data_IF_955890143281
#
_entry.id   IF_955890143281
#
_cell.length_a   1.000
_cell.length_b   1.000
_cell.length_c   1.000
_cell.angle_alpha   90.00
_cell.angle_beta   90.00
_cell.angle_gamma   90.00
#
_symmetry.space_group_name_H-M   'P 1'
#
loop_
_entity.id
_entity.type
_entity.pdbx_description
1 polymer ?
#
# COMPACT_ATOMS: atom_id res chain seq x y z
N UNK A 1 -3.77 14.98 21.72
CA UNK A 1 -4.35 14.98 20.65
C UNK A 1 -3.69 13.73 20.51
N UNK A 2 -4.51 13.05 19.60
CA UNK A 2 -4.24 11.86 19.35
C UNK A 2 -3.53 11.60 18.26
N UNK A 3 -1.66 10.93 18.70
CA UNK A 3 -0.88 10.91 17.29
C UNK A 3 -1.94 10.98 15.58
N UNK A 4 -2.96 9.92 15.22
CA UNK A 4 -3.36 10.14 13.80
C UNK A 4 -4.45 11.39 13.53
N UNK A 5 -4.57 12.32 14.38
CA UNK A 5 -4.92 13.59 14.62
C UNK A 5 -3.93 14.62 13.86
N UNK A 6 -2.90 14.47 14.99
CA UNK A 6 -1.88 15.02 14.76
C UNK A 6 -0.82 15.16 13.12
N UNK A 7 -1.33 13.76 12.71
CA UNK A 7 -0.42 13.47 11.46
C UNK A 7 -1.44 13.95 10.37
N UNK A 8 -2.62 13.82 10.26
CA UNK A 8 -3.64 14.26 9.47
C UNK A 8 -3.86 15.86 9.67
N UNK A 9 -3.59 16.90 10.50
CA UNK A 9 -3.10 17.98 10.76
C UNK A 9 -2.11 18.80 10.08
N UNK A 10 -0.88 17.82 10.12
CA UNK A 10 0.35 18.33 9.69
C UNK A 10 0.61 17.74 8.53
N UNK A 11 -0.29 17.01 7.81
CA UNK A 11 -0.56 16.38 6.09
C UNK A 11 -1.10 17.27 5.53
N UNK A 12 -2.25 18.11 6.09
CA UNK A 12 -3.30 18.82 5.67
C UNK A 12 -2.11 20.51 5.28
N UNK A 13 -1.41 21.05 6.43
CA UNK A 13 -0.84 22.07 6.25
C UNK A 13 0.32 22.18 5.38
N UNK A 14 1.31 20.88 5.45
CA UNK A 14 2.25 20.82 4.29
C UNK A 14 1.62 20.86 2.91
N UNK A 15 0.27 20.00 2.64
CA UNK A 15 -0.29 20.33 1.49
C UNK A 15 -0.55 21.51 1.21
N UNK A 16 -1.12 22.27 1.83
CA UNK A 16 -1.48 23.69 1.62
C UNK A 16 -0.04 24.91 1.26
N UNK A 17 1.24 24.33 2.33
CA UNK A 17 2.22 24.74 2.30
C UNK A 17 2.99 24.93 0.60
N UNK A 18 2.98 23.44 0.49
CA UNK A 18 3.26 22.86 -1.13
C UNK A 18 2.49 23.58 -2.09
N UNK A 19 1.50 24.35 -2.09
CA UNK A 19 0.56 24.47 -3.10
C UNK A 19 1.19 26.02 -3.41
N UNK A 20 1.80 26.80 -2.31
CA UNK A 20 1.96 27.87 -1.54
C UNK A 20 3.76 28.02 -2.53
N UNK A 21 4.57 26.90 -2.91
CA UNK A 21 5.80 26.90 -3.43
C UNK A 21 5.80 27.13 -4.55
N UNK A 22 6.66 28.11 -5.32
CA UNK A 22 6.90 28.01 -6.69
C UNK A 22 7.99 27.68 -7.18
N UNK A 23 8.36 27.80 -8.77
CA UNK A 23 9.19 27.53 -9.28
C UNK A 23 10.31 26.06 -8.71
N UNK A 24 11.67 26.84 -8.39
CA UNK A 24 12.57 25.74 -8.09
C UNK A 24 12.38 25.03 -6.93
N UNK A 25 11.31 25.66 -5.88
CA UNK A 25 11.25 25.56 -4.31
C UNK A 25 10.26 24.68 -4.96
N UNK A 26 9.19 24.76 -4.90
CA UNK A 26 8.22 23.59 -5.37
C UNK A 26 8.51 21.80 -5.63
N UNK A 27 9.47 22.18 -7.04
CA UNK A 27 10.33 21.59 -7.40
C UNK A 27 10.90 20.15 -6.63
N UNK A 28 11.98 21.04 -6.15
CA UNK A 28 12.69 20.71 -4.58
C UNK A 28 11.95 19.58 -3.75
N UNK A 29 10.82 20.24 -2.90
CA UNK A 29 10.15 19.81 -2.15
C UNK A 29 9.09 18.83 -2.70
N UNK A 30 8.54 18.81 -3.82
CA UNK A 30 7.89 17.40 -4.66
C UNK A 30 8.86 16.25 -4.51
N UNK A 31 10.19 16.16 -5.11
CA UNK A 31 10.73 15.35 -5.13
C UNK A 31 11.53 14.75 -4.01
N UNK A 32 11.89 15.96 -3.28
CA UNK A 32 12.29 15.27 -1.91
C UNK A 32 11.26 14.96 -1.17
N UNK A 33 9.52 15.00 -0.98
CA UNK A 33 8.61 14.43 -0.28
C UNK A 33 8.43 12.95 -0.62
N UNK A 34 8.56 12.99 -2.40
CA UNK A 34 8.10 11.63 -3.13
C UNK A 34 9.34 10.55 -2.49
N UNK A 35 10.68 11.00 -2.51
CA UNK A 35 11.29 10.23 -2.37
C UNK A 35 11.18 9.45 -0.39
N UNK A 36 11.01 10.44 0.23
CA UNK A 36 10.71 10.18 2.03
C UNK A 36 9.84 9.38 1.91
N UNK A 37 8.87 9.73 0.85
CA UNK A 37 7.64 9.15 1.11
C UNK A 37 7.69 7.49 0.32
N UNK A 38 8.28 7.09 -0.36
CA UNK A 38 8.87 6.08 -0.89
C UNK A 38 9.99 5.26 0.21
N UNK A 39 10.71 5.96 0.61
CA UNK A 39 11.52 5.19 1.79
C UNK A 39 11.30 4.62 3.12
N UNK A 40 10.80 5.87 3.80
CA UNK A 40 9.40 5.54 4.94
C UNK A 40 8.95 4.59 5.16
N UNK A 41 8.87 3.08 4.58
CA UNK A 41 7.99 1.91 4.92
C UNK A 41 8.46 1.43 6.07
N UNK A 42 9.95 1.80 6.72
CA UNK A 42 10.59 0.81 7.99
C UNK A 42 10.69 2.59 9.01
N UNK A 43 10.56 3.56 9.01
CA UNK A 43 10.57 4.48 10.15
C UNK A 43 9.36 5.14 10.39
N UNK A 44 9.33 5.73 11.43
CA UNK A 44 7.95 6.23 11.76
C UNK A 44 7.04 7.51 11.27
N UNK A 45 6.42 6.98 10.87
CA UNK A 45 5.64 8.07 9.95
C UNK A 45 5.38 9.44 10.76
N UNK A 46 4.81 9.21 11.94
CA UNK A 46 4.60 10.98 12.22
C UNK A 46 5.74 11.52 12.44
N UNK A 47 6.99 11.21 12.66
CA UNK A 47 8.41 11.86 12.83
C UNK A 47 8.37 12.14 11.17
N UNK A 48 8.69 11.76 10.15
CA UNK A 48 8.56 11.84 8.91
C UNK A 48 7.26 13.13 8.27
N UNK A 49 6.00 12.60 8.70
CA UNK A 49 5.23 13.66 8.51
C UNK A 49 5.26 14.85 9.06
N UNK A 50 5.93 14.72 10.42
CA UNK A 50 6.45 16.34 10.71
C UNK A 50 7.69 16.89 10.04
N UNK A 51 8.34 16.67 10.16
CA UNK A 51 9.28 16.53 8.90
C UNK A 51 9.70 17.43 8.09
N UNK A 52 8.45 16.89 7.07
CA UNK A 52 7.85 17.20 5.69
C UNK A 52 7.65 18.73 5.66
N UNK A 53 6.18 18.82 7.48
CA UNK A 53 5.67 19.88 7.63
C UNK A 53 6.61 21.17 7.67
N UNK A 54 7.85 21.19 8.28
CA UNK A 54 9.10 21.86 8.79
C UNK A 54 9.57 22.75 7.51
N UNK A 55 10.43 21.41 6.74
CA UNK A 55 10.84 21.55 5.56
C UNK A 55 9.79 21.91 4.74
N UNK A 56 8.57 22.22 4.81
CA UNK A 56 7.64 22.88 3.30
C UNK A 56 7.89 24.62 4.29
N UNK A 57 7.74 24.47 5.37
CA UNK A 57 7.31 25.68 6.08
C UNK A 57 8.82 26.53 6.10
N UNK A 58 9.75 25.70 6.07
CA UNK A 58 11.12 26.44 5.89
C UNK A 58 11.38 26.97 3.98
N UNK A 59 11.19 25.94 3.70
CA UNK A 59 11.09 26.64 1.99
C UNK A 59 10.18 27.45 1.56
N UNK A 60 8.84 27.75 2.22
CA UNK A 60 8.19 28.60 1.94
C UNK A 60 8.42 30.03 2.32
N UNK A 61 8.94 30.07 3.89
CA UNK A 61 10.26 31.60 3.95
C UNK A 61 11.09 31.65 3.42
N UNK A 62 11.80 30.76 3.03
CA UNK A 62 12.91 31.12 2.04
C UNK A 62 12.54 31.57 0.59
N UNK A 63 11.52 30.89 0.50
CA UNK A 63 10.67 31.72 -0.80
C UNK A 63 10.26 33.31 -0.82
N UNK A 64 9.75 33.34 0.53
CA UNK A 64 9.61 35.02 0.71
C UNK A 64 10.75 36.04 0.68
N UNK A 65 11.45 35.45 1.29
CA UNK A 65 12.84 36.15 1.40
C UNK A 65 13.65 36.20 -0.17
N UNK A 66 13.14 35.78 -1.48
CA UNK A 66 13.67 35.59 -2.88
C UNK A 66 14.56 34.25 -2.77
N UNK A 67 14.87 33.58 -1.90
CA UNK A 67 15.71 32.42 -1.71
C UNK A 67 15.40 31.14 -2.48
N UNK A 68 16.25 30.37 -3.10
CA UNK A 68 16.19 29.02 -3.63
C UNK A 68 16.24 27.54 -2.33
N UNK A 69 15.73 26.63 -2.45
CA UNK A 69 15.70 25.55 -1.84
C UNK A 69 17.22 25.10 -1.93
N UNK A 70 17.97 24.80 -2.91
CA UNK A 70 19.56 24.38 -3.14
C UNK A 70 20.43 25.33 -2.17
N UNK A 71 19.92 26.66 -1.42
CA UNK A 71 20.75 27.15 -1.24
C UNK A 71 20.76 26.67 0.36
N UNK A 72 20.39 26.26 1.29
CA UNK A 72 19.80 25.09 1.69
C UNK A 72 19.93 23.82 2.23
N UNK A 73 19.40 23.84 1.54
CA UNK A 73 19.52 21.95 1.40
C UNK A 73 20.56 21.60 0.62
N UNK A 74 21.05 22.13 -0.37
CA UNK A 74 22.29 21.59 -1.57
C UNK A 74 21.43 21.11 -2.85
N UNK A 75 22.14 21.24 -3.41
CA UNK A 75 21.84 20.85 -5.19
C UNK A 75 20.54 19.40 -5.32
N UNK A 76 20.45 18.44 -4.33
CA UNK A 76 20.48 17.26 -4.47
C UNK A 76 19.40 16.86 -3.33
N UNK A 77 17.83 16.90 -4.25
CA UNK A 77 16.93 16.87 -3.19
C UNK A 77 16.96 15.39 -2.30
N UNK A 78 17.56 14.09 -2.77
CA UNK A 78 18.30 13.19 -2.45
C UNK A 78 18.79 12.95 -1.61
N UNK A 79 19.96 14.01 -1.45
CA UNK A 79 21.24 13.90 -0.29
C UNK A 79 20.19 14.24 0.89
N UNK A 80 19.29 15.58 0.82
CA UNK A 80 19.19 15.93 1.59
C UNK A 80 17.27 14.97 2.48
N UNK A 81 16.88 14.19 1.80
CA UNK A 81 15.95 13.02 2.24
C UNK A 81 16.79 12.26 2.65
N UNK A 82 17.73 11.94 2.22
CA UNK A 82 18.83 10.54 2.32
C UNK A 82 18.91 10.77 4.40
N UNK A 83 19.68 12.21 4.19
CA UNK A 83 19.53 13.19 5.87
C UNK A 83 18.81 12.86 6.55
N UNK A 84 17.35 13.10 6.35
CA UNK A 84 16.30 13.22 7.03
C UNK A 84 16.06 12.10 7.73
N UNK A 85 16.27 10.69 6.65
CA UNK A 85 15.84 9.40 6.86
C UNK A 85 16.92 8.96 7.77
N UNK A 86 17.85 9.04 7.76
CA UNK A 86 18.83 9.42 8.21
C UNK A 86 18.83 9.24 10.18
N UNK A 87 18.17 10.37 10.44
CA UNK A 87 17.81 11.28 11.61
C UNK A 87 16.54 10.70 12.13
N UNK A 88 15.58 9.92 11.13
CA UNK A 88 14.96 9.59 11.62
C UNK A 88 14.16 8.03 12.50
N UNK A 89 13.65 8.22 13.31
CA UNK A 89 13.79 6.99 14.09
C UNK A 89 12.83 5.42 13.47
N UNK A 90 13.46 4.46 13.46
CA UNK A 90 12.85 3.36 12.95
C UNK A 90 11.23 3.28 13.11
N UNK A 91 10.22 2.61 12.08
CA UNK A 91 9.54 2.28 12.53
C UNK A 91 8.95 1.17 13.72
N UNK A 92 8.31 1.00 14.72
CA UNK A 92 7.83 -0.26 15.79
C UNK A 92 7.94 -1.51 14.97
N UNK A 93 8.65 -2.52 15.69
CA UNK A 93 7.93 -3.89 14.78
C UNK A 93 6.89 -3.90 14.93
N UNK A 94 5.88 -3.78 15.53
CA UNK A 94 4.21 -4.06 15.19
C UNK A 94 3.51 -2.97 13.82
N UNK A 95 4.33 -1.73 13.78
CA UNK A 95 3.78 -1.17 12.58
C UNK A 95 4.00 -2.13 11.42
N UNK A 96 5.38 -2.74 11.21
CA UNK A 96 6.06 -2.92 10.09
C UNK A 96 5.31 -4.51 10.23
N UNK A 97 5.10 -5.34 11.31
CA UNK A 97 4.17 -6.56 11.29
C UNK A 97 3.04 -6.23 10.62
N UNK A 98 2.32 -5.75 10.84
CA UNK A 98 0.76 -4.66 10.35
C UNK A 98 0.53 -4.84 9.00
N UNK A 99 1.70 -3.75 8.43
CA UNK A 99 2.08 -3.52 6.54
C UNK A 99 1.89 -5.37 6.06
N UNK A 100 3.25 -5.88 6.97
CA UNK A 100 3.03 -7.49 6.39
C UNK A 100 1.97 -8.48 6.36
N UNK A 101 1.41 -8.16 7.69
CA UNK A 101 0.07 -8.55 7.86
C UNK A 101 -1.18 -8.70 6.71
N UNK A 102 -1.38 -6.93 6.55
CA UNK A 102 -2.36 -6.34 5.78
C UNK A 102 -2.29 -7.05 4.43
N UNK A 103 -0.76 -7.11 3.21
CA UNK A 103 -0.50 -7.66 2.34
C UNK A 103 -0.86 -8.99 2.19
N UNK A 104 -0.41 -9.88 3.10
CA UNK A 104 -0.58 -11.35 3.39
C UNK A 104 -2.10 -11.49 3.18
N UNK A 105 -2.33 -10.97 4.53
CA UNK A 105 -4.30 -11.19 4.36
C UNK A 105 -5.30 -10.48 3.07
N UNK A 106 -4.83 -9.55 2.21
CA UNK A 106 -5.48 -9.63 0.79
C UNK A 106 -4.71 -10.31 0.30
N UNK A 107 -3.99 -10.51 -0.44
CA UNK A 107 -3.43 -11.89 -0.92
C UNK A 107 -4.25 -12.96 -0.47
N UNK A 108 -3.95 -13.08 0.49
CA UNK A 108 -5.07 -14.80 1.15
C UNK A 108 -6.72 -14.78 0.86
N UNK A 109 -7.18 -13.44 0.98
CA UNK A 109 -8.33 -13.09 1.07
C UNK A 109 -8.63 -13.40 -0.40
N UNK A 110 -8.02 -12.97 -1.50
CA UNK A 110 -8.85 -13.07 -2.77
C UNK A 110 -8.40 -14.76 -3.39
N UNK A 111 -7.01 -15.29 -2.65
CA UNK A 111 -6.69 -16.71 -3.16
C UNK A 111 -7.89 -17.50 -2.31
N UNK A 112 -8.31 -17.09 -0.68
CA UNK A 112 -9.61 -18.32 -0.44
C UNK A 112 -10.84 -18.14 -1.05
N UNK A 113 -11.27 -16.72 -1.76
CA UNK A 113 -12.55 -16.49 -2.25
C UNK A 113 -12.47 -17.29 -3.64
N UNK A 114 -10.98 -17.02 -4.25
CA UNK A 114 -11.40 -17.84 -5.42
C UNK A 114 -11.44 -19.33 -5.17
N UNK A 115 -10.55 -19.67 -4.60
CA UNK A 115 -10.73 -21.59 -4.03
C UNK A 115 -12.43 -21.56 -3.40
N UNK A 116 -13.02 -20.79 -3.32
CA UNK A 116 -14.78 -20.96 -3.20
C UNK A 116 -15.07 -21.23 -4.34
N UNK A 117 -15.23 -20.46 -5.13
CA UNK A 117 -16.09 -20.34 -5.98
C UNK A 117 -15.76 -20.89 -7.11
N UNK A 118 -14.23 -21.27 -7.22
CA UNK A 118 -13.92 -22.03 -8.61
C UNK A 118 -14.37 -23.57 -8.08
N UNK A 119 -14.36 -24.04 -7.08
CA UNK A 119 -14.65 -25.68 -6.97
C UNK A 119 -15.85 -25.60 -6.20
N UNK A 120 -16.71 -27.24 -6.23
CA UNK A 120 -17.77 -27.26 -5.53
C UNK A 120 -17.47 -27.36 -3.86
N UNK A 121 -16.43 -27.96 -3.56
CA UNK A 121 -16.37 -28.46 -2.08
C UNK A 121 -14.63 -26.98 -1.87
N UNK A 122 -14.33 -26.62 -0.47
CA UNK A 122 -13.43 -26.22 -0.45
C UNK A 122 -12.23 -26.45 -0.05
N UNK A 123 -11.30 -26.44 -0.97
CA UNK A 123 -10.11 -27.12 -0.65
C UNK A 123 -9.00 -25.66 -0.84
N UNK A 124 -8.29 -26.29 0.26
CA UNK A 124 -7.46 -25.20 0.70
C UNK A 124 -6.02 -25.90 0.93
N UNK A 125 -5.08 -25.37 -0.42
CA UNK A 125 -4.00 -25.49 -0.66
C UNK A 125 -2.90 -24.71 0.32
N UNK A 126 -2.41 -25.31 1.87
CA UNK A 126 -1.89 -24.44 2.52
C UNK A 126 -0.31 -23.78 2.26
N UNK A 127 -0.17 -25.06 1.06
CA UNK A 127 1.48 -24.05 0.60
C UNK A 127 1.37 -23.45 -0.20
N UNK A 128 0.42 -23.35 -1.04
CA UNK A 128 0.17 -22.25 -2.25
C UNK A 128 -0.10 -20.80 -1.79
N UNK A 129 -0.83 -21.05 -0.37
CA UNK A 129 -0.86 -20.20 0.85
C UNK A 129 0.46 -19.88 1.41
N UNK A 130 1.34 -20.60 1.83
CA UNK A 130 2.92 -19.74 2.20
C UNK A 130 3.24 -19.34 0.83
N UNK A 131 3.43 -19.86 -0.25
CA UNK A 131 4.24 -19.35 -1.40
C UNK A 131 3.70 -18.02 -1.61
N UNK A 132 2.22 -17.73 -1.85
CA UNK A 132 1.41 -16.58 -2.10
C UNK A 132 2.01 -15.00 -1.24
N UNK A 133 2.29 -15.82 0.28
CA UNK A 133 2.62 -15.12 1.39
C UNK A 133 4.05 -14.48 0.89
N UNK A 134 5.01 -15.21 0.75
CA UNK A 134 6.28 -14.77 0.13
C UNK A 134 6.89 -13.93 -0.97
N UNK A 135 5.59 -14.28 -1.97
CA UNK A 135 5.71 -13.51 -3.38
C UNK A 135 5.08 -12.50 -2.81
N UNK A 136 3.86 -11.85 -2.11
CA UNK A 136 3.28 -10.88 -1.89
C UNK A 136 4.37 -9.76 -0.80
N UNK A 137 5.05 -10.25 -0.04
CA UNK A 137 5.92 -9.41 0.17
C UNK A 137 7.01 -9.43 -0.14
N UNK A 138 7.56 -10.13 -1.25
CA UNK A 138 8.69 -9.83 -2.22
C UNK A 138 8.74 -8.78 -3.08
N UNK A 139 7.16 -8.62 -3.66
CA UNK A 139 6.60 -7.88 -4.42
C UNK A 139 6.58 -6.57 -3.81
N UNK A 140 5.96 -6.06 -2.88
CA UNK A 140 6.08 -4.80 -1.77
C UNK A 140 7.27 -4.24 -1.67
N UNK A 141 8.42 -5.38 -1.19
CA UNK A 141 9.92 -4.86 -0.89
C UNK A 141 10.47 -4.26 -2.59
N UNK A 142 9.86 -5.38 -3.35
CA UNK A 142 10.57 -4.63 -4.41
C UNK A 142 9.91 -3.55 -5.18
N UNK A 143 8.79 -3.11 -4.93
CA UNK A 143 7.87 -2.02 -5.60
C UNK A 143 8.34 -0.41 -4.62
N UNK A 144 8.54 -0.75 -3.27
CA UNK A 144 9.21 0.39 -2.43
C UNK A 144 10.61 0.67 -3.22
N UNK A 145 11.81 -0.51 -3.16
CA UNK A 145 12.56 -0.31 -3.78
C UNK A 145 12.68 0.06 -5.05
N UNK A 146 12.07 -0.12 -5.66
CA UNK A 146 11.37 0.30 -7.38
C UNK A 146 11.23 1.74 -7.24
N UNK A 147 10.46 2.21 -6.54
CA UNK A 147 9.79 3.50 -6.61
C UNK A 147 11.31 4.35 -5.85
N UNK A 148 11.48 4.04 -5.32
CA UNK A 148 13.21 5.02 -4.65
C UNK A 148 13.63 5.14 -5.37
N UNK A 149 14.01 3.97 -6.31
CA UNK A 149 15.34 4.53 -7.54
C UNK A 149 14.68 5.22 -8.17
N UNK A 150 13.58 5.59 -8.46
CA UNK A 150 13.00 5.79 -9.95
C UNK A 150 12.49 7.02 -9.92
N UNK A 151 12.08 7.36 -8.60
CA UNK A 151 12.27 9.10 -8.14
C UNK A 151 13.08 9.90 -9.11
N UNK A 152 14.57 9.48 -8.76
CA UNK A 152 15.48 10.03 -8.97
C UNK A 152 16.50 9.56 -10.75
N UNK A 153 15.50 8.78 -11.44
CA UNK A 153 15.73 8.01 -12.74
C UNK A 153 15.32 9.56 -13.93
N UNK A 154 15.52 10.63 -14.10
CA UNK A 154 15.71 11.36 -15.24
C UNK A 154 14.54 11.97 -15.06
N UNK A 155 14.00 13.15 -14.76
CA UNK A 155 13.30 13.98 -15.47
C UNK A 155 11.85 14.11 -16.05
N UNK A 156 12.30 13.53 -17.49
CA UNK A 156 11.66 13.61 -18.47
C UNK A 156 11.02 12.20 -18.62
N UNK A 157 11.20 10.98 -18.65
CA UNK A 157 10.46 9.45 -18.22
C UNK A 157 9.18 9.76 -17.34
N UNK A 158 9.12 10.28 -16.29
CA UNK A 158 7.80 9.96 -15.64
C UNK A 158 7.23 10.59 -14.85
N UNK A 159 7.13 12.20 -15.68
CA UNK A 159 6.61 13.53 -15.03
C UNK A 159 5.20 13.42 -15.63
N UNK A 160 4.84 12.41 -16.97
CA UNK A 160 3.31 12.60 -17.19
C UNK A 160 2.16 11.21 -16.15
N UNK A 161 0.98 12.20 -16.00
CA UNK A 161 0.36 11.47 -15.12
C UNK A 161 0.16 9.78 -15.61
N UNK A 162 -0.10 10.04 -16.88
CA UNK A 162 -0.45 8.43 -17.58
C UNK A 162 0.39 7.99 -17.33
N UNK A 163 2.04 7.78 -17.62
CA UNK A 163 2.70 7.00 -16.95
C UNK A 163 3.13 6.99 -15.65
N UNK A 164 2.61 7.33 -14.83
CA UNK A 164 2.26 7.10 -13.54
C UNK A 164 1.44 5.80 -13.42
N UNK A 165 -0.08 6.12 -14.12
CA UNK A 165 -0.73 5.17 -14.54
C UNK A 165 -0.86 4.05 -14.79
N UNK A 166 0.52 3.79 -15.80
CA UNK A 166 0.19 2.60 -16.68
C UNK A 166 1.66 1.56 -15.52
N UNK A 167 2.25 2.86 -15.00
CA UNK A 167 3.25 1.63 -14.05
C UNK A 167 3.08 1.15 -12.66
N UNK A 168 1.64 1.85 -12.30
CA UNK A 168 0.85 1.10 -11.03
C UNK A 168 0.00 0.16 -11.50
N UNK A 169 -0.62 0.59 -12.93
CA UNK A 169 -1.49 -1.28 -13.62
C UNK A 169 -0.20 -1.70 -14.04
N UNK A 170 0.95 -2.25 -14.25
CA UNK A 170 1.61 -2.87 -14.57
C UNK A 170 2.18 -3.69 -13.74
N UNK A 171 2.25 -2.73 -12.27
CA UNK A 171 2.55 -3.38 -10.56
C UNK A 171 1.38 -4.31 -10.38
N UNK A 172 0.37 -3.88 -10.63
CA UNK A 172 -1.32 -4.39 -10.07
C UNK A 172 -1.34 -5.65 -11.25
N UNK A 173 -1.04 -5.51 -12.56
CA UNK A 173 -1.18 -6.84 -13.14
C UNK A 173 0.27 -7.53 -12.91
N UNK A 174 1.07 -7.46 -12.62
CA UNK A 174 2.42 -8.12 -11.89
C UNK A 174 1.72 -8.88 -11.01
N UNK A 175 1.37 -8.39 -9.95
CA UNK A 175 0.91 -9.09 -8.79
C UNK A 175 -0.55 -9.54 -9.03
N UNK A 176 -1.20 -9.20 -9.67
CA UNK A 176 -2.14 -10.39 -10.11
C UNK A 176 -2.58 -11.02 -10.73
N UNK A 177 -1.53 -11.14 -11.63
CA UNK A 177 -1.27 -12.31 -13.01
C UNK A 177 -0.27 -13.40 -11.94
N UNK A 178 0.91 -13.01 -10.94
CA UNK A 178 1.56 -14.12 -10.56
C UNK A 178 1.02 -14.54 -9.32
N UNK A 179 -0.42 -13.85 -9.00
CA UNK A 179 -0.90 -14.53 -7.63
C UNK A 179 -2.12 -16.24 -9.06
N UNK A 180 -2.19 -15.54 -9.73
CA UNK A 180 -2.98 -16.59 -10.53
C UNK A 180 -1.93 -17.77 -10.74
N UNK A 181 -0.70 -17.61 -11.37
CA UNK A 181 -0.21 -18.40 -12.29
C UNK A 181 0.62 -19.22 -11.07
N UNK A 182 0.93 -19.02 -9.72
CA UNK A 182 0.95 -19.45 -8.48
C UNK A 182 0.34 -20.05 -8.12
N UNK A 183 -1.00 -19.93 -7.73
CA UNK A 183 -2.57 -20.95 -7.81
C UNK A 183 -2.50 -21.88 -8.61
N UNK A 184 -2.32 -21.98 -10.36
CA UNK A 184 -2.15 -22.88 -11.11
C UNK A 184 -0.87 -23.90 -11.02
N UNK A 185 0.59 -23.71 -10.89
CA UNK A 185 1.84 -24.16 -10.94
C UNK A 185 1.87 -24.20 -9.42
N UNK A 186 1.75 -24.28 -8.45
CA UNK A 186 1.83 -24.88 -7.20
C UNK A 186 1.55 -26.12 -6.74
N UNK A 187 2.11 -27.12 -6.84
CA UNK A 187 2.29 -28.57 -6.14
C UNK A 187 0.90 -28.29 -5.47
N UNK A 188 0.13 -29.41 -5.40
CA UNK A 188 -1.18 -29.30 -4.46
C UNK A 188 -0.46 -30.28 -3.38
N UNK A 189 0.01 -29.48 -2.09
CA UNK A 189 0.82 -30.17 -0.91
C UNK A 189 -0.14 -29.28 0.22
N UNK A 190 -0.60 -30.16 1.25
CA UNK A 190 -0.97 -30.17 2.58
C UNK A 190 -2.52 -29.57 2.23
N UNK A 191 -3.09 -30.40 1.52
CA UNK A 191 -4.71 -30.37 1.29
C UNK A 191 -5.47 -30.11 1.86
N UNK A 192 -6.20 -29.35 2.63
CA UNK A 192 -7.27 -29.00 4.02
C UNK A 192 -8.15 -29.09 2.99
N UNK A 193 -9.60 -29.76 3.45
CA UNK A 193 -10.72 -30.27 2.76
C UNK A 193 -12.02 -29.35 3.64
N UNK A 194 -12.67 -28.39 3.50
CA UNK A 194 -13.73 -28.28 3.99
C UNK A 194 -15.24 -28.44 3.59
N UNK A 195 -15.68 -29.81 4.53
CA UNK A 195 -17.35 -30.19 3.85
C UNK A 195 -18.17 -29.15 3.98
N UNK A 196 -18.93 -29.16 2.93
CA UNK A 196 -20.08 -28.67 3.13
C UNK A 196 -21.28 -28.84 4.24
N UNK A 197 -21.85 -28.15 4.38
CA UNK A 197 -21.96 -26.57 4.33
C UNK A 197 -21.66 -25.66 5.34
N UNK A 198 -20.24 -26.55 5.43
CA UNK A 198 -19.33 -25.91 6.77
C UNK A 198 -18.27 -24.71 6.14
N UNK A 199 -18.22 -24.86 5.00
CA UNK A 199 -17.45 -23.90 3.78
C UNK A 199 -18.15 -22.90 3.57
N UNK A 200 -19.89 -22.91 3.20
CA UNK A 200 -20.31 -22.14 2.82
C UNK A 200 -20.28 -20.82 4.05
N UNK A 201 -20.98 -21.62 5.59
CA UNK A 201 -21.16 -21.54 6.98
C UNK A 201 -19.66 -20.51 7.33
N UNK A 202 -18.69 -20.73 7.09
CA UNK A 202 -17.47 -20.23 7.22
C UNK A 202 -17.30 -18.56 6.33
N UNK A 203 -17.54 -18.93 5.00
CA UNK A 203 -17.33 -17.85 4.38
C UNK A 203 -18.21 -16.50 4.41
N UNK A 204 -19.41 -16.95 4.70
CA UNK A 204 -20.56 -16.48 4.95
C UNK A 204 -20.35 -15.52 6.56
N UNK A 205 -19.54 -16.40 7.91
CA UNK A 205 -18.88 -14.99 9.05
C UNK A 205 -17.86 -14.75 8.79
N UNK A 206 -17.09 -14.77 7.79
CA UNK A 206 -15.78 -14.23 7.59
C UNK A 206 -16.20 -12.72 6.71
N UNK A 207 -17.16 -12.83 5.86
CA UNK A 207 -18.42 -11.94 5.17
C UNK A 207 -18.70 -10.74 5.56
N UNK A 208 -19.28 -11.19 6.80
CA UNK A 208 -19.86 -10.63 7.84
C UNK A 208 -18.86 -9.99 8.88
N UNK A 209 -17.61 -10.70 9.35
CA UNK A 209 -16.70 -9.94 10.12
C UNK A 209 -15.83 -8.91 8.82
N UNK A 210 -16.02 -9.00 7.94
CA UNK A 210 -15.48 -8.37 6.91
C UNK A 210 -16.12 -6.71 6.75
N UNK A 211 -17.63 -6.95 6.67
CA UNK A 211 -18.30 -5.72 6.85
C UNK A 211 -18.52 -5.35 8.20
N UNK A 212 -18.61 -5.56 9.03
CA UNK A 212 -18.75 -5.48 10.14
C UNK A 212 -17.24 -4.34 10.40
N UNK A 213 -15.96 -4.98 10.39
CA UNK A 213 -15.01 -3.90 10.46
C UNK A 213 -14.83 -2.96 9.65
N UNK A 214 -15.33 -2.37 8.39
CA UNK A 214 -15.56 -1.07 7.61
C UNK A 214 -16.72 -0.44 8.13
N UNK A 215 -17.80 -1.13 8.62
CA UNK A 215 -19.06 -0.07 8.94
C UNK A 215 -18.43 0.67 10.58
N UNK A 216 -17.61 -0.64 11.77
CA UNK A 216 -17.38 -0.04 12.92
C UNK A 216 -15.72 1.05 12.53
N UNK A 217 -15.10 1.11 11.76
CA UNK A 217 -13.95 1.89 11.46
C UNK A 217 -14.06 3.13 10.70
N UNK A 218 -15.83 2.86 9.82
CA UNK A 218 -15.92 4.12 9.32
C UNK A 218 -14.88 3.86 7.78
N UNK A 219 -14.38 2.99 7.31
CA UNK A 219 -13.65 3.18 6.09
C UNK A 219 -14.38 3.19 4.72
N UNK A 220 -14.84 3.80 4.56
CA UNK A 220 -15.84 3.97 3.77
C UNK A 220 -15.06 4.03 1.84
N UNK A 221 -14.07 4.36 1.86
CA UNK A 221 -13.28 3.62 0.45
C UNK A 221 -12.97 2.35 0.55
N UNK A 222 -13.09 1.19 1.39
CA UNK A 222 -12.92 0.51 1.15
C UNK A 222 -14.31 -0.40 0.82
N UNK A 223 -15.23 0.33 0.85
CA UNK A 223 -16.98 -0.27 0.50
C UNK A 223 -16.58 -1.41 -0.93
N UNK A 224 -16.27 -0.61 -1.63
CA UNK A 224 -16.03 -1.35 -3.29
C UNK A 224 -15.16 -2.85 -2.66
N UNK A 225 -14.18 -2.70 -2.21
CA UNK A 225 -14.06 -4.07 -2.02
C UNK A 225 -15.02 -4.55 -1.10
N UNK A 226 -15.35 -4.63 -0.12
CA UNK A 226 -16.59 -5.53 0.65
C UNK A 226 -17.81 -6.10 -0.49
N UNK A 227 -18.16 -4.92 -1.18
CA UNK A 227 -18.71 -5.52 -2.18
C UNK A 227 -18.27 -6.45 -3.40
N UNK A 228 -16.86 -6.50 -3.94
CA UNK A 228 -16.52 -7.45 -4.58
C UNK A 228 -16.33 -9.19 -3.92
N UNK A 229 -16.15 -8.51 -2.60
CA UNK A 229 -16.27 -10.18 -1.75
C UNK A 229 -17.35 -10.36 -1.96
N UNK A 230 -18.63 -10.20 -1.41
CA UNK A 230 -20.09 -10.49 -1.55
C UNK A 230 -20.43 -11.07 -2.78
N UNK A 231 -20.21 -10.38 -3.96
CA UNK A 231 -19.99 -10.67 -5.07
C UNK A 231 -19.59 -12.10 -5.58
N UNK A 232 -18.28 -12.77 -4.64
CA UNK A 232 -17.58 -14.15 -5.18
C UNK A 232 -18.46 -14.91 -3.45
N UNK A 233 -18.60 -14.32 -2.85
CA UNK A 233 -19.70 -15.63 -1.89
C UNK A 233 -20.98 -15.88 -2.58
N UNK A 234 -21.61 -14.87 -3.15
CA UNK A 234 -22.60 -15.32 -3.52
C UNK A 234 -23.14 -15.81 -4.70
N UNK A 235 -21.95 -16.08 -5.34
CA UNK A 235 -21.64 -16.51 -6.50
C UNK A 235 -21.07 -18.45 -6.14
N UNK A 236 -20.13 -18.33 -5.00
CA UNK A 236 -20.04 -19.54 -4.39
C UNK A 236 -20.99 -20.48 -4.29
N UNK A 237 -22.02 -19.71 -3.14
CA UNK A 237 -22.75 -20.43 -2.53
C UNK A 237 -24.47 -20.85 -3.74
N UNK A 238 -24.44 -20.01 -4.43
CA UNK A 238 -25.01 -20.39 -5.80
C UNK A 238 -24.84 -21.74 -6.24
N UNK A 239 -23.53 -21.68 -6.75
CA UNK A 239 -22.75 -22.99 -7.62
C UNK A 239 -23.10 -24.26 -6.50
N UNK A 240 -23.18 -23.94 -5.08
CA UNK A 240 -23.43 -25.12 -4.72
C UNK A 240 -24.84 -25.54 -4.01
N UNK A 241 -25.53 -24.90 -4.39
CA UNK A 241 -27.21 -24.69 -4.42
C UNK A 241 -27.27 -25.35 -5.84
N UNK A 242 -26.88 -25.43 -6.64
CA UNK A 242 -27.42 -25.34 -8.11
C UNK A 242 -26.66 -27.44 -8.32
N UNK A 243 -25.67 -28.00 -7.74
CA UNK A 243 -25.74 -29.47 -7.30
C UNK A 243 -25.97 -29.84 -5.96
#
# INVERSE_FOLDING_TARGET
MNKKKQMALYRGKTNEIAKKLSGSNQKFFEELREYVLFSSLFYDEASIVAQLYEIANDLFEAQRHGEEAQHYFGNKPKEAADEILRNTPKSRLSDQLYLIYMMVGISWLIQLFNDFSANNILQLNLFSYAITAVYSILLVILFFFGMQKTVYLKKNFINSKAKKFLILWGIASLWIGGLILLNRYTPNLWLVTVPSPMDSVLMLMLLVAAWSMLYLRKEKDFYPFGFMLTIFVVLGVIKRCAY
#
